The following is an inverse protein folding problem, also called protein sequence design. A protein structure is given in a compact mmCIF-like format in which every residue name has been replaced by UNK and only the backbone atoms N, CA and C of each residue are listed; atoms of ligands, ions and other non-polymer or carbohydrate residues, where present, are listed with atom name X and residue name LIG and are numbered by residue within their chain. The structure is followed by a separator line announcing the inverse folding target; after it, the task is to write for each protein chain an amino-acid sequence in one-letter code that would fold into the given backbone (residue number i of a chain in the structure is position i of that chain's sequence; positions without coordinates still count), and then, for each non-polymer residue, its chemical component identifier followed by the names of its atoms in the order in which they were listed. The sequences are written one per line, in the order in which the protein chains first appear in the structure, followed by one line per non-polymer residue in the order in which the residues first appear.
data_IF_607873400337
#
_entry.id   IF_607873400337
#
_cell.length_a   1.000
_cell.length_b   1.000
_cell.length_c   1.000
_cell.angle_alpha   90.00
_cell.angle_beta   90.00
_cell.angle_gamma   90.00
#
_symmetry.space_group_name_H-M   'P 1'
#
loop_
_entity.id
_entity.type
_entity.pdbx_description
1 polymer ?
#
# COMPACT_ATOMS: atom_id res chain seq x y z
N UNK A 1 9.88 -25.65 26.77
CA UNK A 1 8.10 -25.37 26.30
C UNK A 1 8.21 -24.09 26.37
N UNK A 2 7.25 -24.05 25.36
CA UNK A 2 6.92 -22.73 24.67
C UNK A 2 5.26 -21.95 25.24
N UNK A 3 6.30 -20.76 26.08
CA UNK A 3 5.42 -19.51 26.45
C UNK A 3 4.06 -19.00 25.11
N UNK A 4 3.03 -19.60 25.20
CA UNK A 4 2.27 -18.43 24.23
C UNK A 4 1.89 -17.41 24.90
N UNK A 5 2.62 -16.54 24.49
CA UNK A 5 2.01 -15.11 24.91
C UNK A 5 0.20 -15.05 25.04
N UNK A 6 -0.17 -15.29 25.91
CA UNK A 6 -1.91 -14.88 25.91
C UNK A 6 -1.96 -13.34 25.74
N UNK A 7 -2.58 -12.89 24.29
CA UNK A 7 -2.77 -11.43 24.70
C UNK A 7 -4.14 -11.19 25.54
N UNK A 8 -3.65 -9.76 26.77
CA UNK A 8 -4.87 -9.96 27.65
C UNK A 8 -6.11 -9.45 26.46
N UNK A 9 -6.91 -10.02 26.39
CA UNK A 9 -8.43 -9.44 25.99
C UNK A 9 -9.42 -9.19 27.28
N UNK A 10 -9.39 -7.79 27.29
CA UNK A 10 -10.48 -7.09 28.17
C UNK A 10 -10.74 -5.35 27.50
N UNK A 11 -12.08 -5.29 27.63
CA UNK A 11 -13.12 -3.96 27.16
C UNK A 11 -11.78 -2.76 28.26
N UNK A 12 -10.98 -2.30 27.90
CA UNK A 12 -10.25 -1.01 28.57
C UNK A 12 -11.21 0.31 27.85
N UNK A 13 -11.53 0.71 29.21
CA UNK A 13 -12.03 2.25 28.90
C UNK A 13 -10.58 2.61 28.78
N UNK A 14 -9.87 3.25 28.12
CA UNK A 14 -8.88 4.23 27.82
C UNK A 14 -9.05 5.71 27.78
N UNK A 15 -8.09 6.23 28.06
CA UNK A 15 -8.23 7.67 27.76
C UNK A 15 -8.92 7.96 26.47
N UNK A 16 -8.29 7.51 25.57
CA UNK A 16 -8.55 7.24 24.07
C UNK A 16 -9.84 6.53 23.53
N UNK A 17 -10.86 5.85 24.11
CA UNK A 17 -11.54 5.38 24.33
C UNK A 17 -11.80 3.86 24.29
N UNK A 18 -12.66 3.22 23.38
CA UNK A 18 -12.92 1.96 24.15
C UNK A 18 -12.26 1.19 23.14
N UNK A 19 -11.19 -0.13 23.10
CA UNK A 19 -10.06 -0.78 22.64
C UNK A 19 -10.63 -2.76 22.76
N UNK A 20 -10.06 -3.02 22.11
CA UNK A 20 -10.07 -4.29 22.82
C UNK A 20 -8.31 -5.27 22.98
N UNK A 21 -7.49 -4.68 22.26
CA UNK A 21 -6.17 -4.61 22.38
C UNK A 21 -5.46 -3.60 23.35
N UNK A 22 -4.05 -4.11 23.55
CA UNK A 22 -3.52 -3.20 23.93
C UNK A 22 -2.69 -2.58 23.00
N UNK A 23 -2.21 -1.30 22.95
CA UNK A 23 -1.11 -1.26 21.84
C UNK A 23 0.17 -1.10 22.35
N UNK A 24 0.68 -1.31 23.46
CA UNK A 24 2.17 -1.23 24.12
C UNK A 24 3.12 -2.11 23.17
N UNK A 25 2.79 -3.08 22.89
CA UNK A 25 3.48 -3.96 22.45
C UNK A 25 3.83 -3.43 21.10
N UNK A 26 3.26 -2.57 20.41
CA UNK A 26 3.24 -2.23 18.92
C UNK A 26 3.85 -1.19 18.77
N UNK A 27 3.63 -0.20 19.48
CA UNK A 27 4.36 0.99 20.04
C UNK A 27 5.91 0.36 20.74
N UNK A 28 6.35 -0.21 21.64
CA UNK A 28 7.69 -0.81 21.86
C UNK A 28 8.65 -0.92 20.51
N UNK A 29 7.75 -1.79 19.90
CA UNK A 29 8.16 -2.39 18.85
C UNK A 29 8.48 -1.47 17.82
N UNK A 30 7.63 -0.18 17.86
CA UNK A 30 8.17 0.99 16.62
C UNK A 30 9.72 1.40 17.31
N UNK A 31 9.01 1.83 18.54
CA UNK A 31 10.06 2.93 19.34
C UNK A 31 12.00 2.31 19.18
N UNK A 32 11.90 0.89 19.54
CA UNK A 32 13.05 -0.17 19.16
C UNK A 32 13.32 0.06 17.66
N UNK A 33 13.06 -0.13 16.68
CA UNK A 33 12.99 -0.48 15.74
C UNK A 33 13.34 0.77 14.38
N UNK A 34 12.45 1.82 15.02
CA UNK A 34 12.48 2.93 14.25
C UNK A 34 12.89 4.35 14.63
N UNK A 35 14.03 4.69 13.94
CA UNK A 35 14.96 6.38 13.97
C UNK A 35 13.76 7.26 13.39
N UNK A 36 13.16 7.79 14.53
CA UNK A 36 12.01 8.48 13.58
C UNK A 36 12.56 9.98 13.06
N UNK A 37 13.39 10.53 14.07
CA UNK A 37 14.80 11.99 13.11
C UNK A 37 15.06 11.26 12.13
N UNK A 38 15.72 10.12 11.83
CA UNK A 38 15.85 9.88 10.11
C UNK A 38 14.89 9.45 9.33
N UNK A 39 13.87 9.24 9.99
CA UNK A 39 12.34 9.03 8.62
C UNK A 39 12.02 10.28 8.01
N UNK A 40 12.21 11.31 9.43
CA UNK A 40 11.70 12.98 9.05
C UNK A 40 12.49 14.28 7.85
N UNK A 41 14.06 12.61 7.95
CA UNK A 41 15.09 13.74 7.73
C UNK A 41 15.26 12.82 5.96
N UNK A 42 14.86 11.81 5.52
CA UNK A 42 15.09 10.80 4.27
C UNK A 42 14.51 11.54 3.45
N UNK A 43 15.36 11.04 2.55
CA UNK A 43 15.64 11.67 1.03
C UNK A 43 14.23 10.88 0.74
N UNK A 44 13.69 10.13 0.94
CA UNK A 44 12.16 9.44 0.12
C UNK A 44 11.26 10.11 1.33
N UNK A 45 10.02 10.65 0.00
CA UNK A 45 8.87 10.94 0.81
C UNK A 45 8.12 9.81 1.19
N UNK A 46 7.42 10.41 2.38
CA UNK A 46 6.59 9.28 3.13
C UNK A 46 5.40 10.32 3.79
N UNK A 47 4.29 9.56 2.85
CA UNK A 47 3.05 10.15 3.43
C UNK A 47 2.18 9.18 4.57
N UNK A 48 1.37 8.89 5.06
CA UNK A 48 0.78 8.40 6.28
C UNK A 48 -0.59 8.38 5.87
N UNK A 49 -1.16 8.19 5.75
CA UNK A 49 -2.62 7.82 5.90
C UNK A 49 -3.55 7.55 6.88
N UNK A 50 -4.25 8.71 7.23
CA UNK A 50 -5.00 7.99 8.71
C UNK A 50 -6.56 8.66 8.97
N UNK A 51 -7.65 7.89 9.22
CA UNK A 51 -8.86 8.61 9.41
C UNK A 51 -8.68 9.39 10.66
N UNK A 52 -10.09 10.49 10.79
CA UNK A 52 -10.48 11.03 11.83
C UNK A 52 -11.31 9.25 12.65
N UNK A 53 -10.96 10.04 14.29
CA UNK A 53 -11.32 8.52 14.99
C UNK A 53 -12.90 8.92 15.06
N UNK A 54 -13.42 7.52 14.88
CA UNK A 54 -14.75 6.91 14.34
C UNK A 54 -15.71 7.48 15.80
N UNK A 55 -16.83 8.01 16.16
CA UNK A 55 -17.69 8.08 17.00
C UNK A 55 -18.53 6.55 17.40
N UNK A 56 -18.56 5.92 18.54
CA UNK A 56 -19.09 4.64 18.26
C UNK A 56 -20.80 4.36 17.81
N UNK A 57 -21.62 5.61 18.38
CA UNK A 57 -22.61 5.00 17.60
C UNK A 57 -22.85 5.27 15.83
N UNK A 58 -21.88 5.98 15.36
CA UNK A 58 -21.55 5.92 14.03
C UNK A 58 -21.33 4.77 13.36
N UNK A 59 -20.26 4.22 14.22
CA UNK A 59 -19.74 2.78 13.72
C UNK A 59 -20.62 1.72 14.16
N UNK A 60 -21.54 1.86 15.20
CA UNK A 60 -23.15 0.98 14.92
C UNK A 60 -24.05 1.31 13.67
N UNK A 61 -23.57 1.90 13.14
CA UNK A 61 -24.15 2.46 12.19
C UNK A 61 -25.53 3.45 12.63
N UNK A 62 -25.80 3.75 13.96
CA UNK A 62 -27.00 4.37 14.38
C UNK A 62 -26.84 5.95 14.05
N UNK A 63 -25.83 6.40 13.24
CA UNK A 63 -25.59 7.38 12.80
C UNK A 63 -25.44 7.78 12.21
N UNK A 64 -25.49 9.02 10.91
CA UNK A 64 -24.99 9.22 9.60
C UNK A 64 -23.27 8.87 9.99
N UNK A 65 -22.72 8.34 9.37
CA UNK A 65 -20.98 8.31 8.86
C UNK A 65 -20.26 9.07 7.61
N UNK A 66 -20.74 10.61 7.96
CA UNK A 66 -19.79 11.29 6.82
C UNK A 66 -18.16 11.04 6.63
N UNK A 67 -17.62 10.87 8.04
CA UNK A 67 -15.88 10.13 8.34
C UNK A 67 -15.95 8.82 6.96
N UNK A 68 -16.67 8.19 6.33
CA UNK A 68 -16.45 7.52 5.21
C UNK A 68 -15.48 7.80 3.90
N UNK A 69 -15.32 9.32 3.99
CA UNK A 69 -14.99 10.24 2.71
C UNK A 69 -13.49 11.18 3.34
N UNK A 70 -13.17 11.03 4.47
CA UNK A 70 -12.51 11.87 4.66
C UNK A 70 -11.00 11.47 5.50
N UNK A 71 -10.43 10.38 4.43
CA UNK A 71 -8.86 10.32 5.03
C UNK A 71 -8.01 11.10 4.66
N UNK A 72 -6.85 11.20 5.93
CA UNK A 72 -6.01 12.50 6.16
C UNK A 72 -4.54 11.71 5.15
N UNK A 73 -4.02 12.37 4.34
CA UNK A 73 -2.82 12.54 4.14
C UNK A 73 -1.88 13.08 4.83
N UNK A 74 -0.55 12.82 5.68
CA UNK A 74 0.23 13.30 6.51
C UNK A 74 1.42 13.03 5.99
N UNK A 75 2.09 14.05 5.47
CA UNK A 75 3.46 14.00 4.64
C UNK A 75 4.11 14.24 5.97
N UNK A 76 5.28 13.42 5.91
CA UNK A 76 6.12 13.37 7.34
C UNK A 76 7.14 14.12 7.32
N UNK A 77 7.52 14.87 6.13
CA UNK A 77 8.26 16.46 6.22
C UNK A 77 7.76 17.26 7.36
N UNK A 78 6.08 16.79 7.05
CA UNK A 78 5.45 18.40 8.06
C UNK A 78 5.51 18.29 9.29
N UNK A 79 5.37 16.79 9.73
CA UNK A 79 5.41 16.30 10.93
C UNK A 79 6.81 16.56 11.76
N UNK A 80 6.65 16.83 13.74
CA UNK A 80 7.83 16.25 14.06
C UNK A 80 7.65 15.07 14.24
N UNK A 81 9.28 14.55 15.18
CA UNK A 81 9.29 12.74 15.22
C UNK A 81 8.26 12.43 15.68
N UNK A 82 7.75 12.67 17.08
CA UNK A 82 6.87 12.48 18.01
C UNK A 82 5.12 12.05 17.14
N UNK A 83 4.91 13.41 16.56
CA UNK A 83 3.94 13.21 15.75
C UNK A 83 3.84 12.40 14.12
N UNK A 84 5.11 11.98 14.40
CA UNK A 84 5.72 10.67 13.17
C UNK A 84 5.27 9.57 13.23
N UNK A 85 5.78 9.27 14.95
CA UNK A 85 5.20 8.20 15.81
C UNK A 85 3.95 7.97 15.99
N UNK A 86 2.88 9.48 15.99
CA UNK A 86 1.71 8.66 16.72
C UNK A 86 0.87 8.93 15.26
N UNK A 87 1.17 9.22 14.25
CA UNK A 87 0.60 8.86 12.35
C UNK A 87 0.95 7.30 12.59
N UNK A 88 2.08 6.88 12.36
CA UNK A 88 2.00 5.70 12.74
C UNK A 88 1.81 4.61 13.47
N UNK A 89 1.04 4.75 14.68
CA UNK A 89 0.21 3.92 15.72
C UNK A 89 -0.91 4.43 15.27
N UNK A 90 -1.37 5.31 14.86
CA UNK A 90 -2.87 5.80 14.31
C UNK A 90 -2.79 5.03 12.88
N UNK A 91 -2.16 4.57 11.82
CA UNK A 91 -2.07 4.08 10.94
C UNK A 91 -2.92 2.78 10.97
N UNK A 92 -2.25 2.47 12.06
CA UNK A 92 -2.41 1.15 12.04
C UNK A 92 -3.22 0.36 13.49
N UNK A 93 -4.02 1.85 14.26
CA UNK A 93 -4.54 1.52 14.90
C UNK A 93 -5.86 1.17 14.21
N UNK A 94 -6.64 -0.08 14.10
CA UNK A 94 -7.92 -0.98 13.72
C UNK A 94 -8.90 -0.15 14.24
N UNK A 95 -10.13 0.49 14.03
CA UNK A 95 -11.22 1.36 14.74
C UNK A 95 -11.88 0.20 16.09
N UNK A 96 -11.43 0.28 17.38
CA UNK A 96 -12.32 -0.42 18.03
C UNK A 96 -11.64 -1.64 18.23
N UNK A 97 -10.85 -2.11 17.89
CA UNK A 97 -9.66 -3.00 18.35
C UNK A 97 -8.08 -2.77 18.88
N UNK A 98 -7.84 -1.42 18.55
CA UNK A 98 -6.99 -0.66 19.22
C UNK A 98 -7.51 0.64 19.51
N UNK A 99 -6.84 1.47 20.44
CA UNK A 99 -7.29 2.59 20.97
C UNK A 99 -6.43 3.98 20.13
N UNK A 100 -7.61 5.21 19.32
CA UNK A 100 -6.98 5.67 18.53
C UNK A 100 -5.94 6.95 19.21
N UNK A 101 -5.41 7.27 18.54
CA UNK A 101 -4.14 8.30 18.67
C UNK A 101 -4.53 9.63 18.15
N UNK A 102 -3.78 10.42 19.19
CA UNK A 102 -4.07 12.02 19.22
C UNK A 102 -2.84 12.40 18.07
N UNK A 103 -2.93 13.11 17.17
CA UNK A 103 -2.06 14.15 16.64
C UNK A 103 -2.28 15.28 16.57
N UNK A 104 -1.39 16.10 17.52
CA UNK A 104 -2.50 17.79 17.68
C UNK A 104 -2.95 17.38 18.49
N UNK A 105 -4.42 18.32 17.66
CA UNK A 105 -5.48 18.43 18.38
C UNK A 105 -6.60 17.48 18.13
N UNK A 106 -6.68 16.57 17.34
CA UNK A 106 -7.66 15.55 16.47
C UNK A 106 -7.16 14.22 16.74
N UNK A 107 -8.23 13.04 17.02
CA UNK A 107 -7.57 11.89 17.23
C UNK A 107 -8.01 11.09 15.91
N UNK A 108 -7.05 10.08 15.32
CA UNK A 108 -7.32 9.56 14.31
C UNK A 108 -6.92 7.82 14.50
N UNK A 109 -7.14 6.90 13.55
CA UNK A 109 -7.21 5.78 13.33
C UNK A 109 -6.76 4.93 11.80
N UNK A 110 -6.64 3.61 11.86
CA UNK A 110 -6.74 3.31 11.12
C UNK A 110 -7.43 3.55 9.40
N UNK A 111 -6.92 3.95 7.93
CA UNK A 111 -8.09 4.36 7.15
C UNK A 111 -8.08 3.49 6.17
N UNK A 112 -7.68 2.02 6.36
CA UNK A 112 -7.63 0.95 5.77
C UNK A 112 -9.79 0.65 5.21
N UNK A 113 -10.60 1.00 5.75
CA UNK A 113 -11.78 0.55 5.12
C UNK A 113 -12.09 2.15 4.28
N UNK A 114 -11.81 2.88 4.03
CA UNK A 114 -11.59 4.08 3.40
C UNK A 114 -10.89 4.09 2.37
N UNK A 115 -9.53 4.50 2.85
CA UNK A 115 -8.42 4.27 1.43
C UNK A 115 -7.28 3.43 1.90
N UNK A 116 -7.55 1.94 1.42
CA UNK A 116 -6.81 0.83 1.83
C UNK A 116 -5.37 0.74 0.42
N UNK A 117 -5.26 1.89 -0.41
CA UNK A 117 -4.51 2.03 -1.18
C UNK A 117 -4.58 3.35 -1.82
N UNK A 118 -3.97 4.35 -1.06
CA UNK A 118 -3.54 5.53 -1.28
C UNK A 118 -2.71 6.45 -2.50
N UNK A 119 -2.91 5.19 -3.58
CA UNK A 119 -2.30 6.00 -4.88
C UNK A 119 -2.89 7.45 -5.06
N UNK A 120 -3.85 7.75 -4.84
CA UNK A 120 -4.20 9.25 -5.70
C UNK A 120 -3.59 10.79 -5.12
N UNK A 121 -2.95 10.45 -4.51
CA UNK A 121 -1.95 11.46 -4.05
C UNK A 121 -0.64 11.41 -4.14
N UNK A 122 -0.34 10.52 -4.45
CA UNK A 122 1.08 10.16 -5.43
C UNK A 122 0.65 11.14 -7.15
N UNK A 123 -0.63 10.65 -7.37
CA UNK A 123 -0.92 10.96 -8.72
C UNK A 123 -1.29 12.83 -8.36
N UNK A 124 -1.77 12.81 -7.86
CA UNK A 124 -2.08 14.47 -7.70
C UNK A 124 -0.89 15.38 -7.27
N UNK A 125 0.21 14.58 -6.86
CA UNK A 125 1.55 14.96 -6.59
C UNK A 125 2.68 15.01 -8.18
N UNK A 126 1.77 14.59 -9.07
CA UNK A 126 2.19 14.40 -10.78
C UNK A 126 3.22 13.53 -10.90
N UNK A 127 3.53 12.16 -10.11
CA UNK A 127 4.10 11.09 -10.45
C UNK A 127 3.29 10.38 -11.67
N UNK A 128 4.98 10.08 -12.15
CA UNK A 128 4.20 9.56 -13.85
C UNK A 128 3.91 7.91 -13.55
N UNK A 129 4.85 7.91 -12.97
CA UNK A 129 4.53 6.24 -12.76
C UNK A 129 4.47 6.00 -11.27
N UNK A 130 3.54 4.97 -10.95
CA UNK A 130 2.95 4.67 -9.90
C UNK A 130 2.87 3.22 -9.52
N UNK A 131 3.46 2.19 -8.73
CA UNK A 131 3.59 1.37 -8.35
C UNK A 131 2.66 0.94 -6.94
N UNK A 132 1.72 -0.03 -7.53
CA UNK A 132 0.38 -0.07 -6.66
C UNK A 132 0.66 -1.85 -6.11
N UNK A 133 0.94 -2.06 -4.94
CA UNK A 133 0.90 -3.53 -4.45
C UNK A 133 -0.29 -3.77 -3.67
N UNK A 134 -1.24 -5.28 -3.80
CA UNK A 134 -2.03 -5.15 -3.54
C UNK A 134 -1.95 -6.24 -2.47
N UNK A 135 -2.74 -6.71 -1.06
CA UNK A 135 -3.01 -7.57 -0.51
C UNK A 135 -4.23 -8.59 -0.54
N UNK A 136 -5.19 -8.25 -1.53
CA UNK A 136 -6.50 -8.61 -2.14
C UNK A 136 -7.06 -8.45 -3.02
N UNK A 137 -7.31 -9.38 -3.84
CA UNK A 137 -7.94 -9.32 -5.23
C UNK A 137 -9.48 -8.55 -4.96
N UNK A 138 -9.60 -7.89 -3.93
CA UNK A 138 -11.18 -7.51 -3.84
C UNK A 138 -11.20 -6.57 -3.93
N UNK A 139 -9.58 -5.63 -4.06
CA UNK A 139 -9.33 -4.60 -3.79
C UNK A 139 -9.39 -3.64 -5.46
N UNK A 140 -10.05 -2.07 -5.43
CA UNK A 140 -10.09 -1.95 -6.73
C UNK A 140 -9.13 -0.51 -7.01
N UNK A 141 -8.68 -0.29 -8.45
CA UNK A 141 -8.14 0.77 -8.87
C UNK A 141 -8.39 1.05 -10.09
N UNK A 142 -8.87 2.36 -10.88
CA UNK A 142 -9.57 2.01 -11.62
C UNK A 142 -8.27 2.61 -12.67
N UNK A 143 -7.72 2.52 -13.60
CA UNK A 143 -6.47 3.11 -14.69
C UNK A 143 -6.98 4.46 -15.08
N UNK A 144 -8.69 4.44 -15.10
CA UNK A 144 -9.14 5.86 -15.87
C UNK A 144 -8.85 6.78 -14.77
N UNK A 145 -8.62 6.86 -13.30
CA UNK A 145 -8.71 7.49 -12.43
C UNK A 145 -7.14 8.81 -12.47
N UNK A 146 -5.78 7.32 -13.73
CA UNK A 146 -4.65 7.78 -13.54
C UNK A 146 -4.41 8.42 -14.97
N UNK A 147 -5.23 8.96 -15.26
CA UNK A 147 -4.72 9.51 -16.29
C UNK A 147 -3.39 10.24 -17.07
N UNK A 148 -2.48 9.54 -17.88
CA UNK A 148 -1.47 9.98 -18.00
C UNK A 148 -0.14 9.70 -17.27
N UNK A 149 -0.08 8.66 -16.04
CA UNK A 149 0.27 8.15 -15.03
C UNK A 149 0.18 6.25 -15.95
N UNK A 150 1.58 5.85 -15.70
CA UNK A 150 1.97 4.60 -15.63
C UNK A 150 1.65 4.02 -14.39
N UNK A 151 0.40 3.11 -14.41
CA UNK A 151 0.24 2.36 -13.12
C UNK A 151 0.66 1.35 -13.56
N UNK A 152 1.31 0.91 -12.46
CA UNK A 152 2.18 -0.71 -11.99
C UNK A 152 1.25 -1.47 -11.22
N UNK A 153 0.30 -2.79 -11.05
CA UNK A 153 -0.56 -3.52 -10.29
C UNK A 153 0.04 -4.46 -10.01
N UNK A 154 0.60 -4.38 -8.86
CA UNK A 154 0.98 -5.73 -8.75
C UNK A 154 0.19 -6.57 -7.66
N UNK A 155 -0.27 -7.83 -8.04
CA UNK A 155 -1.22 -8.56 -7.38
C UNK A 155 -1.09 -9.60 -7.02
N UNK A 156 -1.78 -9.86 -5.41
CA UNK A 156 -1.12 -11.31 -5.15
C UNK A 156 -1.64 -12.58 -5.91
N UNK A 157 -0.72 -13.91 -6.49
CA UNK A 157 -1.26 -14.90 -7.10
C UNK A 157 -1.65 -15.27 -6.79
N UNK A 158 -1.88 -15.75 -5.45
CA UNK A 158 -3.00 -16.57 -4.56
C UNK A 158 -4.24 -15.80 -3.95
N UNK A 159 -5.08 -15.92 -3.08
CA UNK A 159 -6.13 -15.92 -2.40
C UNK A 159 -5.26 -15.67 -1.01
N UNK A 160 -4.87 -14.37 -0.91
CA UNK A 160 -4.66 -14.05 0.81
C UNK A 160 -5.57 -14.04 1.75
N UNK A 161 -6.57 -14.86 2.65
CA UNK A 161 -7.09 -14.33 3.78
C UNK A 161 -6.99 -13.58 4.50
N UNK A 162 -8.13 -12.32 4.29
CA UNK A 162 -8.12 -10.89 5.04
C UNK A 162 -8.85 -10.96 6.15
N UNK A 163 -9.54 -12.19 6.66
CA UNK A 163 -10.09 -12.43 7.50
C UNK A 163 -9.73 -11.93 8.78
N UNK A 164 -9.96 -11.17 10.01
CA UNK A 164 -9.76 -10.90 11.09
C UNK A 164 -8.57 -11.98 11.95
N UNK A 165 -9.00 -13.25 12.18
CA UNK A 165 -7.87 -14.69 12.11
C UNK A 165 -6.98 -14.34 11.68
N UNK A 166 -6.93 -14.42 10.14
CA UNK A 166 -5.93 -14.26 9.44
C UNK A 166 -4.97 -13.26 9.52
N UNK A 167 -5.18 -12.25 9.72
CA UNK A 167 -4.84 -10.45 9.85
C UNK A 167 -3.66 -10.76 10.83
N UNK A 168 -4.57 -11.25 12.28
CA UNK A 168 -3.78 -11.52 13.69
C UNK A 168 -2.61 -12.68 13.23
N UNK A 169 -2.31 -13.23 12.33
CA UNK A 169 -1.82 -15.00 12.32
C UNK A 169 -0.39 -14.16 12.47
N UNK A 170 0.37 -13.91 13.42
CA UNK A 170 1.90 -13.49 13.49
C UNK A 170 2.25 -15.22 13.34
N UNK A 171 2.12 -16.30 13.56
CA UNK A 171 2.71 -17.33 13.49
C UNK A 171 3.77 -17.83 12.66
N UNK A 172 4.69 -18.13 13.06
CA UNK A 172 6.57 -18.39 12.12
C UNK A 172 5.22 -19.44 10.81
N UNK A 173 4.42 -20.18 11.21
CA UNK A 173 3.73 -21.17 10.36
C UNK A 173 2.97 -20.02 8.74
N UNK A 174 2.34 -19.25 9.34
CA UNK A 174 1.93 -18.08 8.66
C UNK A 174 3.21 -17.35 7.82
N UNK A 175 4.03 -16.65 8.48
CA UNK A 175 5.37 -15.90 8.46
C UNK A 175 5.90 -16.69 7.27
N UNK A 176 6.90 -17.93 7.67
CA UNK A 176 7.70 -19.10 6.95
C UNK A 176 6.94 -19.93 6.15
N UNK A 177 5.83 -20.59 6.35
CA UNK A 177 5.27 -21.92 5.83
C UNK A 177 4.02 -21.54 5.21
N UNK A 178 3.64 -20.40 5.23
CA UNK A 178 2.42 -19.88 4.32
C UNK A 178 3.13 -18.74 3.14
N UNK A 179 4.27 -18.51 2.89
CA UNK A 179 4.93 -18.15 1.82
C UNK A 179 4.50 -16.70 1.49
N UNK A 180 3.97 -15.79 2.74
CA UNK A 180 3.52 -14.52 1.77
C UNK A 180 5.00 -13.27 1.51
N UNK A 181 5.77 -13.46 2.29
CA UNK A 181 6.76 -12.51 1.85
C UNK A 181 7.80 -13.21 0.44
N UNK A 182 8.23 -14.39 0.50
CA UNK A 182 8.31 -15.30 -0.85
C UNK A 182 7.47 -15.15 -1.66
N UNK A 183 5.50 -14.85 -1.87
CA UNK A 183 4.65 -14.48 -2.41
C UNK A 183 5.12 -13.33 -2.81
N UNK A 184 5.04 -12.23 -1.85
CA UNK A 184 5.50 -10.75 -2.45
C UNK A 184 6.63 -10.61 -3.29
N UNK A 185 7.55 -11.47 -2.80
CA UNK A 185 8.89 -11.36 -3.81
C UNK A 185 8.39 -11.89 -5.17
N UNK A 186 7.95 -13.03 -5.56
CA UNK A 186 7.58 -14.15 -6.60
C UNK A 186 6.88 -13.27 -7.39
N UNK A 187 5.39 -13.16 -6.82
CA UNK A 187 4.59 -11.93 -7.44
C UNK A 187 5.49 -10.60 -8.13
N UNK A 188 5.73 -10.09 -7.41
CA UNK A 188 6.70 -8.39 -7.68
C UNK A 188 7.78 -8.40 -9.23
N UNK A 189 8.53 -10.21 -9.03
CA UNK A 189 9.42 -10.43 -9.81
C UNK A 189 8.68 -10.75 -10.92
N UNK A 190 7.36 -11.77 -10.68
CA UNK A 190 6.44 -12.18 -11.98
C UNK A 190 6.53 -11.18 -12.91
N UNK A 191 5.59 -10.01 -12.27
CA UNK A 191 5.25 -8.68 -12.52
C UNK A 191 6.23 -8.27 -13.69
N UNK A 192 7.22 -8.16 -13.04
CA UNK A 192 8.51 -7.55 -13.45
C UNK A 192 8.82 -7.77 -14.84
N UNK A 193 8.65 -9.30 -14.93
CA UNK A 193 9.55 -10.00 -15.77
C UNK A 193 8.38 -10.01 -17.12
N UNK A 194 7.28 -10.20 -16.71
CA UNK A 194 6.23 -9.59 -17.94
C UNK A 194 6.56 -8.80 -18.30
N UNK A 195 6.44 -7.27 -18.09
CA UNK A 195 6.77 -5.99 -18.40
C UNK A 195 8.23 -5.84 -18.96
N UNK A 196 8.82 -6.74 -18.72
CA UNK A 196 10.43 -6.77 -19.82
C UNK A 196 10.12 -7.52 -20.60
N UNK A 197 9.24 -8.77 -20.54
CA UNK A 197 9.61 -9.62 -22.23
C UNK A 197 8.35 -9.03 -22.77
N UNK A 198 7.70 -8.56 -22.28
CA UNK A 198 6.67 -7.60 -23.60
C UNK A 198 7.29 -6.38 -23.69
N UNK A 199 8.49 -5.60 -23.31
CA UNK A 199 8.96 -4.49 -23.84
C UNK A 199 10.12 -4.99 -24.74
N UNK A 200 11.04 -5.87 -24.61
CA UNK A 200 11.96 -6.71 -25.13
C UNK A 200 11.11 -7.28 -26.83
N UNK A 201 10.00 -7.55 -26.53
CA UNK A 201 9.62 -8.32 -27.84
C UNK A 201 9.47 -6.91 -28.69
N UNK A 202 8.35 -6.04 -28.62
CA UNK A 202 8.74 -4.23 -28.69
C UNK A 202 9.55 -3.73 -29.46
N UNK A 203 11.02 -3.83 -28.75
CA UNK A 203 11.89 -3.58 -29.15
C UNK A 203 12.62 -4.36 -30.62
N UNK A 204 12.30 -5.67 -30.70
CA UNK A 204 12.78 -6.35 -31.23
C UNK A 204 12.06 -6.95 -32.42
N UNK A 205 10.57 -6.27 -32.27
CA UNK A 205 9.48 -5.74 -33.66
C UNK A 205 10.02 -4.71 -34.16
N UNK A 206 10.27 -3.38 -33.74
CA UNK A 206 10.85 -2.29 -34.11
C UNK A 206 11.60 -2.26 -35.21
N UNK A 207 12.95 -3.16 -34.49
CA UNK A 207 14.02 -3.01 -35.08
C UNK A 207 14.16 -3.79 -36.57
N UNK A 208 13.61 -4.81 -36.45
CA UNK A 208 12.88 -5.80 -37.91
C UNK A 208 11.98 -4.69 -38.60
N UNK A 209 10.92 -4.15 -38.51
CA UNK A 209 10.70 -3.37 -38.78
C UNK A 209 11.35 -2.20 -39.93
N UNK A 210 12.00 -1.60 -39.06
CA UNK A 210 13.61 -0.68 -39.62
C UNK A 210 14.25 -1.47 -40.40
N UNK A 211 14.71 -2.99 -40.23
CA UNK A 211 15.27 -3.87 -41.27
C UNK A 211 14.77 -3.79 -42.63
N UNK A 212 13.14 -4.43 -42.60
CA UNK A 212 12.32 -4.45 -43.65
C UNK A 212 12.66 -3.13 -44.03
N UNK A 213 12.07 -2.06 -43.57
CA UNK A 213 12.41 -1.10 -44.58
C UNK A 213 13.65 -0.02 -45.57
N UNK A 214 14.80 -0.68 -44.53
CA UNK A 214 15.83 -0.71 -45.25
C UNK A 214 16.19 -1.55 -46.88
N UNK A 215 15.73 -2.94 -46.43
CA UNK A 215 15.73 -3.60 -47.43
C UNK A 215 14.82 -3.18 -48.59
N UNK A 216 13.63 -2.90 -48.18
CA UNK A 216 12.50 -2.23 -49.10
C UNK A 216 13.13 -1.34 -50.34
N UNK A 217 13.83 -0.34 -49.58
CA UNK A 217 14.82 1.05 -50.32
C UNK A 217 15.68 0.71 -51.14
N UNK A 218 16.13 -0.32 -50.50
CA UNK A 218 17.44 -0.95 -51.26
C UNK A 218 17.42 -1.88 -52.64
N UNK A 219 15.34 -2.31 -52.54
CA UNK A 219 15.19 -2.75 -53.97
C UNK A 219 15.09 -1.69 -55.16
N UNK A 220 15.95 -2.63 -56.32
CA UNK A 220 15.89 -1.79 -57.30
C UNK A 220 14.44 -1.46 -58.15
N UNK A 221 14.69 -0.57 -58.42
CA UNK A 221 13.09 0.19 -58.76
C UNK A 221 12.67 -0.79 -60.17
N UNK A 222 11.50 -1.36 -60.06
CA UNK A 222 10.88 -2.17 -61.32
C UNK A 222 11.02 -1.33 -62.50
N UNK A 223 10.93 -0.09 -62.70
CA UNK A 223 11.00 0.66 -63.91
C UNK A 223 12.52 0.28 -64.54
N UNK A 224 13.55 0.16 -64.08
CA UNK A 224 14.80 -0.35 -65.07
C UNK A 224 15.09 -2.03 -65.27
N UNK A 225 14.29 -2.75 -64.63
CA UNK A 225 14.45 -4.03 -65.52
C UNK A 225 13.45 -4.19 -67.01
N UNK A 226 13.71 -3.10 -67.70
CA UNK A 226 13.33 -3.10 -69.28
C UNK A 226 14.40 -2.79 -70.33
N UNK A 227 15.27 -3.39 -70.27
CA UNK A 227 16.50 -3.49 -71.31
C UNK A 227 16.57 -4.77 -71.93
#
# INVERSE_FOLDING_TARGET
MSGAGIVQVGPGLTEEGIALLDPTPIADFLDRYIDYERVCKSGVDLTIVVLPAIPFLEFLGLLPAPWRKDAKYLNVRDLDPLQVRQALLAAIAVPYLFPSKRIGNQSFADAGWVDPLPAQILYQGGAKYIVSIFLSDSQLQNRADFSGCVLFQIRPSVNIDTGIGSTFDFSRQTIDSLSLINLGYEDARSYYGEAYDIFSRLVSLKERGDQIIKLADSLPDRRQRKT
#
